data_IF_274000197061
#
_entry.id   IF_274000197061
#
_cell.length_a   1.000
_cell.length_b   1.000
_cell.length_c   1.000
_cell.angle_alpha   90.00
_cell.angle_beta   90.00
_cell.angle_gamma   90.00
#
_symmetry.space_group_name_H-M   'P 1'
#
loop_
_entity.id
_entity.type
_entity.pdbx_description
1 polymer ?
#
# COMPACT_ATOMS: atom_id res chain seq x y z
N UNK A 1 13.90 21.81 13.54
CA UNK A 1 14.36 21.23 12.33
C UNK A 1 14.13 19.38 11.94
N UNK A 2 13.18 19.20 10.73
CA UNK A 2 12.87 18.26 10.63
C UNK A 2 13.36 17.39 9.42
N UNK A 3 14.38 16.89 10.04
CA UNK A 3 15.05 15.65 9.21
C UNK A 3 14.22 14.58 7.96
N UNK A 4 13.89 14.81 7.20
CA UNK A 4 12.71 13.94 6.47
C UNK A 4 13.91 12.97 5.92
N UNK A 5 13.76 12.35 6.03
CA UNK A 5 14.96 10.85 5.34
C UNK A 5 14.18 9.96 4.50
N UNK A 6 14.51 10.09 3.33
CA UNK A 6 13.94 9.93 1.99
C UNK A 6 14.31 8.35 1.84
N UNK A 7 13.34 7.30 1.94
CA UNK A 7 13.34 5.77 2.04
C UNK A 7 12.81 5.63 0.48
N UNK A 8 13.44 5.01 -0.26
CA UNK A 8 13.42 5.09 -1.96
C UNK A 8 12.32 3.50 -2.15
N UNK A 9 11.13 3.73 -1.74
CA UNK A 9 10.33 2.19 -1.84
C UNK A 9 10.66 1.83 -3.26
N UNK A 10 11.72 0.97 -4.02
CA UNK A 10 11.59 -0.10 -4.94
C UNK A 10 10.52 -0.73 -4.99
N UNK A 11 9.78 -0.80 -5.38
CA UNK A 11 8.93 -2.11 -5.58
C UNK A 11 9.77 -3.37 -6.06
N UNK A 12 10.12 -4.25 -4.85
CA UNK A 12 10.86 -5.50 -4.87
C UNK A 12 9.64 -6.04 -5.73
N UNK A 13 9.75 -6.38 -6.95
CA UNK A 13 8.92 -7.54 -7.72
C UNK A 13 9.38 -8.92 -7.01
N UNK A 14 8.70 -9.37 -6.14
CA UNK A 14 8.43 -10.85 -5.96
C UNK A 14 7.38 -11.17 -6.62
N UNK A 15 7.88 -11.50 -8.12
CA UNK A 15 7.33 -12.16 -9.23
C UNK A 15 6.78 -13.86 -8.95
N UNK A 16 5.89 -13.58 -8.33
CA UNK A 16 4.99 -15.50 -7.88
C UNK A 16 4.73 -16.08 -9.68
N UNK A 17 4.88 -16.65 -10.16
CA UNK A 17 4.58 -17.31 -11.51
C UNK A 17 3.32 -17.80 -11.32
N UNK A 18 2.57 -17.00 -11.79
CA UNK A 18 1.21 -16.98 -12.86
C UNK A 18 1.15 -17.26 -13.52
N UNK A 19 1.01 -18.44 -14.62
CA UNK A 19 0.89 -18.00 -16.27
C UNK A 19 -0.02 -17.91 -16.99
N UNK A 20 -0.11 -16.87 -17.53
CA UNK A 20 -1.43 -15.80 -18.62
C UNK A 20 -1.30 -14.11 -18.12
N UNK A 21 -0.48 -14.23 -17.17
CA UNK A 21 -0.53 -12.98 -16.57
C UNK A 21 0.19 -11.58 -18.23
N UNK A 22 -0.94 -11.15 -18.91
CA UNK A 22 -0.31 -10.34 -19.86
C UNK A 22 0.98 -8.77 -18.88
N UNK A 23 2.30 -9.28 -18.80
CA UNK A 23 2.92 -8.45 -18.40
C UNK A 23 2.78 -6.97 -18.64
N UNK A 24 3.24 -6.52 -16.94
CA UNK A 24 2.56 -5.39 -16.73
C UNK A 24 3.18 -4.14 -17.56
N UNK A 25 2.56 -3.72 -18.39
CA UNK A 25 3.64 -2.82 -19.64
C UNK A 25 4.15 -1.78 -18.54
N UNK A 26 5.62 -1.57 -19.36
CA UNK A 26 6.73 -0.83 -18.54
C UNK A 26 6.80 0.09 -18.03
N UNK A 27 5.97 1.13 -19.01
CA UNK A 27 5.42 2.46 -18.78
C UNK A 27 4.83 2.19 -17.07
N UNK A 28 3.83 1.64 -16.81
CA UNK A 28 3.32 1.33 -15.77
C UNK A 28 4.29 1.16 -14.42
N UNK A 29 5.39 0.32 -14.38
CA UNK A 29 7.12 0.02 -14.03
C UNK A 29 7.60 1.19 -13.67
N UNK A 30 8.06 1.85 -14.98
CA UNK A 30 8.73 2.97 -14.83
C UNK A 30 8.47 4.36 -13.81
N UNK A 31 6.38 4.82 -13.99
CA UNK A 31 5.74 5.46 -13.76
C UNK A 31 5.04 4.79 -12.10
N UNK A 32 5.81 4.03 -11.80
CA UNK A 32 5.53 3.72 -10.37
C UNK A 32 5.57 4.80 -9.22
N UNK A 33 4.56 5.07 -8.25
CA UNK A 33 5.03 5.80 -7.32
C UNK A 33 5.90 5.33 -6.38
N UNK A 34 6.82 6.61 -6.01
CA UNK A 34 7.45 6.24 -4.64
C UNK A 34 6.75 7.12 -3.72
N UNK A 35 6.62 5.66 -2.71
CA UNK A 35 5.96 6.16 -1.50
C UNK A 35 6.99 6.12 -0.61
N UNK A 36 6.93 7.04 0.60
CA UNK A 36 8.01 7.40 1.50
C UNK A 36 7.33 7.33 2.77
N UNK A 37 7.65 6.79 3.57
CA UNK A 37 7.56 6.42 5.09
C UNK A 37 7.87 7.46 5.66
N UNK A 38 7.25 7.83 7.12
CA UNK A 38 7.63 8.29 8.31
C UNK A 38 9.08 8.00 8.68
N UNK A 39 10.06 8.70 9.08
CA UNK A 39 10.73 8.25 9.52
C UNK A 39 11.06 7.39 11.16
N UNK A 40 10.02 7.48 11.77
CA UNK A 40 9.59 7.12 12.98
C UNK A 40 8.59 5.76 12.63
N UNK A 41 8.32 5.38 11.13
CA UNK A 41 7.43 4.48 10.90
C UNK A 41 7.37 3.35 11.40
N UNK A 42 6.66 2.46 12.13
CA UNK A 42 6.50 1.37 12.54
C UNK A 42 5.83 0.39 12.30
N UNK A 43 4.89 0.38 11.62
CA UNK A 43 4.20 -0.17 10.60
C UNK A 43 3.90 -0.14 9.32
N UNK A 44 5.32 -1.34 9.01
CA UNK A 44 5.90 -1.28 7.61
C UNK A 44 4.70 -2.35 6.73
N UNK A 45 4.97 -1.76 5.16
CA UNK A 45 4.21 -2.65 4.03
C UNK A 45 3.96 -4.09 4.40
N UNK A 46 3.58 -5.03 4.23
CA UNK A 46 3.30 -6.58 4.99
C UNK A 46 3.25 -7.31 4.20
N UNK A 47 3.45 -8.98 4.18
CA UNK A 47 3.12 -9.55 3.39
C UNK A 47 1.57 -9.97 3.37
N UNK A 48 0.96 -10.18 1.95
CA UNK A 48 -0.54 -10.23 2.16
C UNK A 48 -0.56 -11.66 2.56
N UNK A 49 0.28 -12.72 1.93
CA UNK A 49 0.11 -14.01 2.34
C UNK A 49 0.49 -14.48 4.15
N UNK A 50 1.00 -13.54 4.42
CA UNK A 50 1.24 -13.94 5.85
C UNK A 50 -0.04 -13.36 6.91
N UNK A 51 -0.60 -12.42 6.21
CA UNK A 51 -1.65 -12.17 7.24
C UNK A 51 -2.48 -12.94 7.67
N UNK A 52 -2.93 -14.13 6.40
CA UNK A 52 -3.85 -15.64 6.41
C UNK A 52 -3.25 -16.43 7.19
N UNK A 53 -1.77 -15.97 7.77
CA UNK A 53 -1.22 -17.13 8.89
C UNK A 53 -2.05 -16.73 9.93
N UNK A 54 -1.93 -15.17 10.32
CA UNK A 54 -2.42 -14.86 11.50
C UNK A 54 -3.55 -14.61 12.03
N UNK A 55 -4.58 -15.06 11.07
CA UNK A 55 -5.77 -14.50 10.99
C UNK A 55 -7.23 -16.09 11.15
N UNK A 56 -7.81 -15.88 11.64
CA UNK A 56 -9.14 -17.14 11.72
C UNK A 56 -10.59 -16.77 11.02
N UNK A 57 -10.77 -16.80 9.83
CA UNK A 57 -12.15 -16.59 9.56
C UNK A 57 -13.21 -16.78 10.26
N UNK A 58 -14.22 -15.41 10.82
CA UNK A 58 -15.27 -15.73 11.73
C UNK A 58 -16.60 -14.78 11.08
N UNK A 59 -17.32 -15.72 11.47
CA UNK A 59 -19.09 -15.37 11.21
C UNK A 59 -20.00 -14.84 12.73
N UNK A 60 -20.34 -13.70 12.96
CA UNK A 60 -20.35 -13.38 14.62
C UNK A 60 -19.94 -14.02 15.59
N UNK A 61 -18.91 -13.62 15.57
CA UNK A 61 -17.70 -13.95 16.18
C UNK A 61 -17.23 -15.30 16.42
N UNK A 62 -17.95 -16.49 15.63
CA UNK A 62 -17.83 -17.99 15.99
C UNK A 62 -16.47 -18.23 14.41
N UNK A 63 -15.66 -19.19 14.41
CA UNK A 63 -14.88 -19.67 13.27
C UNK A 63 -15.60 -20.30 12.42
N UNK A 64 -15.60 -20.11 11.47
CA UNK A 64 -15.62 -21.09 10.21
C UNK A 64 -14.83 -21.64 9.21
N UNK A 65 -14.86 -22.09 8.18
CA UNK A 65 -14.02 -22.74 7.19
C UNK A 65 -12.82 -23.24 7.88
N UNK A 66 -12.86 -24.24 8.94
CA UNK A 66 -11.77 -24.95 8.93
C UNK A 66 -11.05 -25.90 8.52
N UNK A 67 -12.15 -26.35 7.14
CA UNK A 67 -12.01 -27.60 6.42
C UNK A 67 -10.99 -26.50 5.02
N UNK A 68 -11.19 -25.62 5.14
CA UNK A 68 -10.05 -24.89 4.24
C UNK A 68 -8.81 -24.92 4.88
N UNK A 69 -8.10 -24.95 6.04
CA UNK A 69 -7.04 -25.23 6.39
C UNK A 69 -6.10 -25.64 5.82
N UNK A 70 -4.59 -24.81 5.03
CA UNK A 70 -4.33 -23.58 5.70
C UNK A 70 -5.15 -22.75 4.45
N UNK A 71 -5.33 -21.54 4.89
CA UNK A 71 -5.67 -20.57 4.20
C UNK A 71 -4.84 -20.27 3.24
N UNK A 72 -4.94 -19.45 1.99
CA UNK A 72 -4.18 -18.86 0.98
C UNK A 72 -4.65 -17.79 0.08
N UNK A 73 -4.11 -17.64 -0.63
CA UNK A 73 -4.77 -16.05 -1.68
C UNK A 73 -5.27 -17.48 -2.52
N UNK A 74 -5.08 -18.87 -2.99
CA UNK A 74 -5.68 -19.39 -3.91
C UNK A 74 -7.43 -19.35 -3.33
N UNK A 75 -7.42 -19.83 -1.86
CA UNK A 75 -8.53 -20.51 -1.89
C UNK A 75 -9.38 -19.30 -0.59
N UNK A 76 -9.30 -18.56 -0.81
CA UNK A 76 -9.77 -17.17 0.17
C UNK A 76 -11.12 -17.16 -0.15
N UNK A 77 -11.58 -17.15 -1.49
CA UNK A 77 -12.80 -16.99 -2.23
C UNK A 77 -14.18 -17.83 -1.54
N UNK A 78 -12.88 -19.36 -0.64
CA UNK A 78 -14.03 -20.40 -0.51
C UNK A 78 -15.07 -20.13 0.16
N UNK A 79 -14.62 -18.53 1.35
CA UNK A 79 -15.05 -18.39 2.46
C UNK A 79 -16.22 -17.82 2.50
N UNK A 80 -16.90 -17.04 0.70
CA UNK A 80 -17.89 -16.53 0.14
C UNK A 80 -19.14 -17.95 0.38
N UNK A 81 -19.06 -19.16 0.67
CA UNK A 81 -19.69 -20.01 1.43
C UNK A 81 -20.29 -20.18 2.38
N UNK A 82 -19.68 -19.45 3.56
CA UNK A 82 -20.08 -19.00 5.30
C UNK A 82 -21.21 -18.11 5.23
N UNK A 83 -20.73 -17.18 4.35
CA UNK A 83 -21.88 -15.69 4.75
C UNK A 83 -21.47 -14.84 3.86
N UNK A 84 -20.97 -14.81 2.97
CA UNK A 84 -20.60 -13.92 1.89
C UNK A 84 -19.85 -12.80 2.11
N UNK A 85 -20.76 -11.56 2.60
CA UNK A 85 -20.30 -10.39 3.16
C UNK A 85 -20.28 -10.48 4.56
N UNK A 86 -20.46 -11.30 5.38
CA UNK A 86 -20.03 -11.38 6.90
C UNK A 86 -19.32 -12.35 7.00
N UNK A 87 -18.15 -12.58 6.54
CA UNK A 87 -17.03 -13.31 6.84
C UNK A 87 -15.92 -12.32 7.37
N UNK A 88 -15.03 -12.29 8.29
CA UNK A 88 -14.21 -11.26 8.73
C UNK A 88 -13.09 -11.83 9.22
N UNK A 89 -12.17 -11.62 8.64
CA UNK A 89 -10.46 -12.19 9.17
C UNK A 89 -10.13 -11.65 10.63
N UNK A 90 -10.11 -12.25 11.72
CA UNK A 90 -9.86 -11.68 13.17
C UNK A 90 -8.48 -12.33 13.22
N UNK A 91 -8.06 -11.28 13.56
CA UNK A 91 -6.39 -11.87 14.89
C UNK A 91 -6.41 -12.86 15.49
N UNK A 92 -5.46 -13.69 15.58
CA UNK A 92 -5.09 -15.04 16.45
C UNK A 92 -4.72 -14.75 17.95
N UNK A 93 -4.09 -13.49 17.75
CA UNK A 93 -3.58 -12.74 19.00
C UNK A 93 -3.84 -11.37 18.94
N UNK A 94 -3.78 -11.11 20.23
CA UNK A 94 -4.31 -9.77 20.63
C UNK A 94 -3.36 -8.97 19.92
N UNK A 95 -3.57 -7.57 19.31
CA UNK A 95 -3.65 -6.88 19.00
C UNK A 95 -3.54 -5.43 19.35
N UNK A 96 -3.83 -5.48 20.01
CA UNK A 96 -5.10 -3.69 21.01
C UNK A 96 -4.01 -3.38 22.23
N UNK A 97 -2.87 -4.00 22.65
CA UNK A 97 -1.73 -3.78 23.34
C UNK A 97 -0.76 -3.85 22.47
N UNK A 98 -0.75 -2.32 21.97
CA UNK A 98 0.78 -1.56 21.52
C UNK A 98 2.10 -1.96 22.13
N UNK A 99 2.36 -2.11 23.41
CA UNK A 99 2.99 -2.60 24.14
C UNK A 99 3.37 -4.07 24.55
N UNK A 100 2.73 -4.87 23.97
CA UNK A 100 2.82 -6.44 23.11
C UNK A 100 2.13 -6.67 22.04
N UNK A 101 2.24 -6.16 21.19
CA UNK A 101 1.59 -6.36 19.62
C UNK A 101 2.71 -7.25 19.42
N UNK A 102 1.78 -8.52 18.30
CA UNK A 102 2.83 -9.48 17.63
C UNK A 102 3.28 -8.77 16.91
N UNK A 103 4.56 -9.35 16.46
CA UNK A 103 5.99 -9.06 15.75
C UNK A 103 5.25 -8.72 14.16
N UNK A 104 4.09 -9.71 13.67
CA UNK A 104 3.50 -9.76 12.49
C UNK A 104 2.96 -8.45 11.94
N UNK A 105 2.66 -7.52 12.69
CA UNK A 105 1.69 -6.36 12.53
C UNK A 105 2.40 -5.44 12.44
N UNK A 106 3.80 -5.19 12.22
CA UNK A 106 4.38 -4.19 12.17
C UNK A 106 5.08 -4.56 10.61
N UNK A 107 4.80 -5.68 9.57
CA UNK A 107 5.30 -5.72 8.40
C UNK A 107 6.55 -5.97 8.18
N UNK A 108 7.26 -5.53 7.52
CA UNK A 108 8.50 -5.92 6.81
C UNK A 108 9.35 -4.03 6.31
N UNK A 109 10.36 -3.58 7.39
CA UNK A 109 10.68 -2.50 6.99
C UNK A 109 11.93 -2.67 5.67
N UNK A 110 10.98 -1.77 4.88
CA UNK A 110 12.22 -1.29 3.37
C UNK A 110 13.52 -1.40 4.02
N UNK A 111 14.61 -1.88 3.16
CA UNK A 111 15.78 -1.80 3.15
C UNK A 111 16.74 -0.76 2.59
N UNK A 112 17.78 -0.60 1.97
CA UNK A 112 18.49 0.91 1.89
C UNK A 112 17.98 1.10 0.03
N UNK A 113 17.48 0.04 -0.61
CA UNK A 113 16.80 0.27 -1.87
C UNK A 113 15.32 0.38 -1.66
N UNK A 114 14.91 0.43 -0.30
CA UNK A 114 13.21 0.59 -0.31
C UNK A 114 12.64 -0.76 -0.13
N UNK A 115 13.26 -1.85 -0.65
CA UNK A 115 12.84 -3.43 -0.95
C UNK A 115 12.24 -3.61 0.32
N UNK A 116 10.98 -3.88 0.35
CA UNK A 116 10.39 -5.04 1.70
C UNK A 116 10.71 -6.62 1.24
N UNK A 117 12.30 -6.99 1.79
CA UNK A 117 12.84 -8.40 1.26
C UNK A 117 12.07 -9.54 1.97
N UNK A 118 11.55 -10.25 0.69
CA UNK A 118 10.89 -11.77 1.34
C UNK A 118 9.39 -11.31 1.69
N UNK A 119 8.93 -10.16 1.10
CA UNK A 119 7.71 -9.51 1.14
C UNK A 119 6.93 -9.52 0.10
N UNK A 120 5.58 -10.01 -0.18
CA UNK A 120 4.23 -9.55 -1.67
C UNK A 120 3.61 -8.71 -0.78
N UNK A 121 4.20 -7.51 -0.69
CA UNK A 121 3.54 -5.94 0.10
C UNK A 121 2.41 -5.34 -0.94
N UNK A 122 2.57 -5.14 -2.03
CA UNK A 122 2.15 -4.54 -3.32
C UNK A 122 1.37 -5.63 -4.13
N UNK A 123 0.45 -5.08 -5.00
CA UNK A 123 -0.51 -5.26 -5.97
C UNK A 123 -0.32 -4.24 -7.15
N UNK A 124 -0.57 -4.94 -8.28
CA UNK A 124 -1.12 -4.11 -9.44
C UNK A 124 -1.99 -4.29 -10.24
N UNK A 125 -2.95 -3.21 -10.19
CA UNK A 125 -4.79 -3.56 -11.49
C UNK A 125 -4.82 -2.54 -12.30
N UNK A 126 -4.15 -3.13 -13.10
CA UNK A 126 -4.55 -2.72 -14.50
C UNK A 126 -5.87 -2.53 -15.22
N UNK A 127 -6.46 -1.34 -15.16
CA UNK A 127 -8.07 -1.07 -15.54
C UNK A 127 -7.77 -0.55 -17.36
N UNK A 128 -7.71 -1.21 -18.25
CA UNK A 128 -8.03 -0.80 -19.81
C UNK A 128 -9.65 -0.14 -20.01
N UNK A 129 -9.47 0.80 -20.58
CA UNK A 129 -11.15 1.34 -20.96
C UNK A 129 -11.28 0.97 -22.32
N UNK A 130 -12.88 0.20 -22.05
CA UNK A 130 -13.34 -0.83 -23.48
C UNK A 130 -13.22 0.40 -24.47
N UNK A 131 -13.79 1.70 -24.59
CA UNK A 131 -14.02 2.55 -25.10
C UNK A 131 -12.97 3.31 -25.43
N UNK A 132 -11.52 3.67 -24.86
CA UNK A 132 -10.50 4.20 -25.47
C UNK A 132 -9.69 3.37 -25.00
N UNK A 133 -9.00 2.28 -25.83
CA UNK A 133 -7.54 1.11 -25.67
C UNK A 133 -6.50 2.42 -25.48
N UNK A 134 -6.35 3.69 -25.67
CA UNK A 134 -5.17 4.25 -25.68
C UNK A 134 -4.96 4.68 -23.91
N UNK A 135 -6.31 4.74 -23.36
CA UNK A 135 -6.62 5.01 -21.53
C UNK A 135 -6.12 3.39 -20.78
N UNK A 136 -5.09 3.96 -19.75
CA UNK A 136 -4.76 2.80 -18.88
C UNK A 136 -4.73 3.46 -17.35
N UNK A 137 -5.62 3.18 -16.29
CA UNK A 137 -5.89 3.26 -15.30
C UNK A 137 -5.01 2.00 -14.40
N UNK A 138 -3.76 2.41 -13.63
CA UNK A 138 -2.95 1.56 -12.70
C UNK A 138 -3.20 1.87 -11.68
N UNK A 139 -3.87 1.32 -10.81
CA UNK A 139 -3.82 1.28 -9.38
C UNK A 139 -2.61 0.42 -8.63
N UNK A 140 -2.01 0.71 -7.56
CA UNK A 140 -0.80 0.20 -7.06
C UNK A 140 -1.38 0.24 -5.35
N UNK A 141 -1.45 -0.79 -4.90
CA UNK A 141 -1.86 -1.11 -3.81
C UNK A 141 -1.20 -1.55 -2.95
N UNK A 142 -1.11 -0.87 -1.44
CA UNK A 142 0.06 -1.53 -0.54
C UNK A 142 -0.76 -1.81 0.84
N UNK A 143 -0.38 -3.51 1.35
CA UNK A 143 -1.10 -4.06 2.59
C UNK A 143 0.02 -3.85 3.70
N UNK A 144 -0.97 -2.79 4.43
CA UNK A 144 -0.68 -3.38 6.07
C UNK A 144 -1.13 -4.23 6.82
N UNK A 145 -0.68 -4.89 7.38
CA UNK A 145 -1.61 -6.03 8.47
C UNK A 145 -2.01 -5.77 9.51
N UNK A 146 -1.89 -4.06 9.97
CA UNK A 146 -2.66 -3.38 10.95
C UNK A 146 -2.69 -1.80 10.37
N UNK A 147 -4.02 -1.33 10.63
CA UNK A 147 -4.22 0.07 11.06
C UNK A 147 -4.14 0.62 11.93
N UNK A 148 -3.78 1.61 12.42
CA UNK A 148 -3.56 2.23 13.65
C UNK A 148 -3.86 4.02 14.10
N UNK A 149 -5.34 4.62 13.52
CA UNK A 149 -5.85 5.64 13.26
C UNK A 149 -5.71 6.35 14.14
N UNK A 150 -5.21 5.67 15.03
CA UNK A 150 -4.40 6.82 16.72
C UNK A 150 -5.78 6.70 17.35
N UNK A 151 -5.98 7.56 18.09
CA UNK A 151 -6.44 7.79 19.51
C UNK A 151 -6.81 8.94 19.17
N UNK A 152 -8.34 9.43 19.29
CA UNK A 152 -9.07 10.94 19.53
C UNK A 152 -9.83 10.98 20.60
N UNK A 153 -9.46 11.67 21.82
CA UNK A 153 -10.09 11.47 22.97
C UNK A 153 -10.28 10.22 23.92
N UNK A 154 -8.54 9.99 23.66
CA UNK A 154 -8.52 8.84 24.10
C UNK A 154 -8.99 6.93 23.74
N UNK A 155 -9.88 7.34 22.86
CA UNK A 155 -10.42 6.45 21.62
C UNK A 155 -10.02 5.63 20.63
N UNK A 156 -9.95 4.59 20.23
CA UNK A 156 -9.21 4.12 19.11
C UNK A 156 -10.22 4.40 17.90
N UNK A 157 -9.54 5.39 17.03
CA UNK A 157 -9.87 5.27 15.79
C UNK A 157 -9.72 4.74 14.68
N UNK A 158 -10.84 4.18 13.95
CA UNK A 158 -10.02 3.34 12.27
C UNK A 158 -8.64 2.53 12.50
N UNK A 159 -9.42 1.60 13.70
CA UNK A 159 -8.26 0.47 14.64
C UNK A 159 -8.96 -0.86 13.61
N UNK A 160 -7.98 -1.59 12.81
CA UNK A 160 -8.53 -2.55 12.15
C UNK A 160 -6.83 -3.39 11.22
N UNK A 161 -7.53 -4.75 11.79
CA UNK A 161 -6.32 -6.10 11.54
C UNK A 161 -6.58 -5.83 9.59
N UNK A 162 -5.52 -5.93 8.96
CA UNK A 162 -5.57 -5.87 7.22
C UNK A 162 -6.10 -4.47 7.00
N UNK A 163 -4.80 -3.36 6.08
CA UNK A 163 -5.07 -2.54 5.52
C UNK A 163 -5.19 -2.26 4.12
N UNK A 164 -5.59 -1.75 3.44
CA UNK A 164 -4.99 -1.85 1.97
C UNK A 164 -5.20 -0.47 1.84
N UNK A 165 -3.98 0.37 1.70
CA UNK A 165 -3.46 1.83 0.58
C UNK A 165 -3.53 1.58 -0.62
N UNK A 166 -3.83 2.72 -1.37
CA UNK A 166 -3.85 2.82 -3.12
C UNK A 166 -3.28 4.20 -3.35
N UNK A 167 -2.74 4.25 -4.91
CA UNK A 167 -2.40 5.46 -5.85
C UNK A 167 -2.76 4.70 -6.78
N UNK A 168 -3.45 6.07 -7.44
CA UNK A 168 -3.77 5.34 -9.21
C UNK A 168 -2.94 6.22 -10.20
N UNK A 169 -2.32 6.03 -11.23
CA UNK A 169 -1.91 6.60 -12.30
C UNK A 169 -2.66 6.18 -13.72
N UNK A 170 -3.12 7.85 -14.00
CA UNK A 170 -3.99 7.30 -15.15
C UNK A 170 -3.01 7.47 -16.34
N UNK A 171 -3.09 6.89 -17.34
CA UNK A 171 -2.11 6.77 -18.92
C UNK A 171 -3.02 7.23 -19.80
N UNK A 172 -2.04 7.98 -20.98
CA UNK A 172 -2.76 8.15 -21.98
C UNK A 172 -1.70 7.86 -22.89
N UNK A 173 -2.08 6.85 -24.17
CA UNK A 173 -1.01 7.05 -24.86
C UNK A 173 0.35 6.21 -24.10
N UNK A 174 0.24 5.81 -23.17
CA UNK A 174 1.24 5.36 -22.36
C UNK A 174 1.51 6.60 -21.25
N UNK A 175 1.64 7.51 -21.42
CA UNK A 175 2.00 8.50 -20.62
C UNK A 175 1.34 9.16 -19.50
N UNK A 176 1.57 9.35 -18.20
CA UNK A 176 0.90 9.52 -16.94
C UNK A 176 0.54 10.95 -17.25
N UNK A 177 -0.98 10.98 -16.91
CA UNK A 177 -1.83 12.76 -17.30
C UNK A 177 -2.37 12.97 -16.17
N UNK A 178 -2.85 11.78 -15.08
CA UNK A 178 -3.40 12.68 -13.89
C UNK A 178 -2.69 11.63 -12.57
N UNK A 179 -2.92 11.81 -11.53
CA UNK A 179 -2.65 10.87 -10.78
C UNK A 179 -3.46 11.40 -9.29
N UNK A 180 -3.88 10.04 -8.56
CA UNK A 180 -4.31 10.33 -7.51
C UNK A 180 -4.49 9.25 -6.24
N UNK A 181 -4.36 10.25 -5.35
CA UNK A 181 -4.03 8.60 -3.68
C UNK A 181 -5.40 8.90 -2.79
N UNK A 182 -5.94 7.55 -2.43
CA UNK A 182 -6.86 7.93 -1.44
C UNK A 182 -5.31 6.95 0.15
N UNK A 183 -5.04 8.18 0.42
CA UNK A 183 -4.18 7.62 1.90
C UNK A 183 -4.22 8.72 2.82
N UNK A 184 -5.13 8.66 4.48
CA UNK A 184 -5.65 9.54 4.91
C UNK A 184 -4.18 9.89 5.92
N UNK A 185 -3.53 10.85 6.71
CA UNK A 185 -2.82 10.93 7.40
C UNK A 185 -3.87 10.11 8.74
N UNK A 186 -2.73 9.40 9.29
CA UNK A 186 -2.97 8.48 10.97
C UNK A 186 -1.72 8.81 11.56
N UNK A 187 -1.81 8.05 13.31
CA UNK A 187 -0.78 7.92 14.10
C UNK A 187 0.31 6.93 13.82
N UNK A 188 1.67 7.51 13.66
CA UNK A 188 2.28 6.82 12.86
C UNK A 188 2.73 7.47 11.43
N UNK A 189 3.26 8.69 10.99
CA UNK A 189 2.71 9.26 9.97
C UNK A 189 3.06 8.53 8.81
N UNK A 190 1.88 8.75 7.84
CA UNK A 190 2.01 7.76 6.96
C UNK A 190 2.21 8.58 5.70
N UNK A 191 2.17 7.26 4.06
CA UNK A 191 3.08 8.37 3.65
C UNK A 191 2.90 9.03 2.68
N UNK A 192 3.91 10.05 2.81
CA UNK A 192 4.05 11.17 1.52
C UNK A 192 3.98 10.17 -0.28
N UNK A 193 3.18 10.09 -1.01
CA UNK A 193 3.28 9.95 -1.72
C UNK A 193 3.91 10.48 -3.20
N UNK A 194 5.15 10.38 -3.55
CA UNK A 194 5.88 11.53 -4.80
C UNK A 194 6.29 10.36 -5.94
N UNK A 195 5.30 10.92 -6.96
CA UNK A 195 5.67 10.54 -8.38
C UNK A 195 6.59 10.77 -9.12
N UNK A 196 7.85 10.24 -9.58
CA UNK A 196 8.40 10.32 -10.63
C UNK A 196 9.65 9.58 -10.69
N UNK A 197 9.82 8.69 -12.03
CA UNK A 197 11.03 8.94 -12.68
C UNK A 197 11.57 9.29 -13.82
N UNK A 198 12.56 9.93 -13.90
CA UNK A 198 12.91 10.66 -15.45
C UNK A 198 12.10 10.81 -16.81
N UNK A 199 12.02 11.88 -16.99
CA UNK A 199 12.81 13.54 -16.78
C UNK A 199 12.28 14.52 -16.44
N UNK A 200 11.72 14.98 -14.98
CA UNK A 200 10.90 16.01 -14.40
C UNK A 200 9.50 15.65 -14.11
N UNK A 201 9.74 16.51 -13.24
CA UNK A 201 8.46 16.61 -12.23
C UNK A 201 8.74 16.02 -10.92
N UNK A 202 8.59 16.75 -9.60
CA UNK A 202 8.46 15.93 -8.19
C UNK A 202 7.04 17.33 -7.71
N UNK A 203 6.55 15.61 -7.56
CA UNK A 203 5.29 16.77 -6.91
C UNK A 203 5.13 16.56 -5.41
N UNK A 204 5.14 17.98 -4.50
CA UNK A 204 5.07 18.18 -3.19
C UNK A 204 4.10 18.59 -2.81
N UNK A 205 3.48 17.49 -1.25
CA UNK A 205 2.69 18.37 -0.84
C UNK A 205 2.45 19.38 -0.33
N UNK A 206 1.64 20.25 -0.20
CA UNK A 206 1.39 21.27 1.15
C UNK A 206 -0.04 20.33 1.85
N UNK A 207 0.31 20.79 3.09
CA UNK A 207 -1.18 20.61 3.82
C UNK A 207 -2.44 21.77 3.86
N UNK A 208 -3.74 20.71 3.56
CA UNK A 208 -4.63 21.47 3.47
C UNK A 208 -5.19 22.04 1.88
N UNK A 209 -5.68 21.19 1.31
CA UNK A 209 -6.83 21.51 0.11
C UNK A 209 -6.81 20.94 -0.74
N UNK A 210 -7.98 20.04 -0.96
CA UNK A 210 -8.03 19.67 -2.21
C UNK A 210 -8.48 20.24 -3.64
N UNK A 211 -7.22 20.76 -4.46
CA UNK A 211 -6.31 21.44 -5.60
C UNK A 211 -5.37 21.62 -6.05
N UNK A 212 -4.32 21.21 -6.86
CA UNK A 212 -2.87 21.59 -7.31
C UNK A 212 -3.28 22.24 -8.30
N UNK A 213 -2.72 23.61 -8.39
CA UNK A 213 -2.13 24.40 -9.30
C UNK A 213 -0.20 24.22 -9.31
N UNK A 214 0.47 24.70 -9.83
CA UNK A 214 1.59 24.41 -9.99
C UNK A 214 2.17 25.34 -9.87
N UNK A 215 3.17 26.05 -8.71
CA UNK A 215 3.86 27.10 -8.82
C UNK A 215 5.39 26.26 -8.96
N UNK A 216 6.31 27.69 -9.16
CA UNK A 216 7.61 27.04 -9.54
C UNK A 216 8.59 26.36 -8.05
N UNK A 217 9.31 25.89 -8.09
CA UNK A 217 10.42 25.63 -6.85
C UNK A 217 10.52 26.53 -6.43
N UNK A 218 10.72 26.77 -5.38
CA UNK A 218 10.87 27.77 -4.04
C UNK A 218 12.93 27.66 -4.22
N UNK A 219 13.59 28.73 -3.46
CA UNK A 219 14.41 29.16 -3.87
C UNK A 219 15.24 28.32 -2.22
N UNK A 220 16.82 27.71 -3.46
CA UNK A 220 17.32 26.93 -2.23
C UNK A 220 17.57 25.12 -2.46
N UNK A 221 16.66 24.69 -3.49
CA UNK A 221 16.81 23.43 -3.33
C UNK A 221 18.28 23.08 -4.29
N UNK A 222 19.22 22.51 -3.82
CA UNK A 222 20.38 22.31 -4.56
C UNK A 222 20.13 20.92 -5.52
N UNK A 223 20.20 21.82 -7.22
CA UNK A 223 20.22 20.63 -8.27
C UNK A 223 20.89 19.70 -7.80
N UNK A 224 20.45 18.38 -7.23
CA UNK A 224 21.22 16.98 -7.55
C UNK A 224 21.78 16.56 -8.68
N UNK A 225 23.07 17.40 -9.25
CA UNK A 225 23.56 16.91 -10.23
C UNK A 225 24.35 15.22 -10.40
N UNK A 226 23.32 14.59 -11.42
CA UNK A 226 23.89 13.11 -11.52
C UNK A 226 23.86 13.00 -13.15
N UNK A 227 25.47 13.33 -13.19
CA UNK A 227 26.06 12.78 -14.79
C UNK A 227 25.47 11.39 -14.92
#
# INVERSE_FOLDING_TARGET
MRTIVFALIGASLAASVASTASKVPAYVIDYAPIVALDENEVLFPADIGKQLLNTIPKVNFTKVGEQLHPLTLNNLNQLNKFGNTSVFLTAKEDVTDLAKEPSWVHGVKPNAQGETVGAISCTIILRSHPDNSSVVDAFYFYFFSLNNGGYVLGVPEDFHVGDWENSVIRFVNSKPTEIRYDALHKTGKRALIFSVRRPRHLCHERVSQHTFYAPPPPPGVPAVNLS
#
